data_IF_086258291915
#
_entry.id   IF_086258291915
#
_cell.length_a   1.000
_cell.length_b   1.000
_cell.length_c   1.000
_cell.angle_alpha   90.00
_cell.angle_beta   90.00
_cell.angle_gamma   90.00
#
_symmetry.space_group_name_H-M   'P 1'
#
loop_
_entity.id
_entity.type
_entity.pdbx_description
1 polymer ?
#
# COMPACT_ATOMS: atom_id res chain seq x y z
N UNK A 1 22.95 3.26 20.83
CA UNK A 1 22.62 3.02 19.09
C UNK A 1 23.05 1.71 18.35
N UNK A 2 22.86 0.99 17.99
CA UNK A 2 23.74 -0.12 17.35
C UNK A 2 23.51 0.84 15.80
N UNK A 3 24.42 0.87 15.05
CA UNK A 3 24.21 1.24 13.65
C UNK A 3 23.08 -0.04 12.57
N UNK A 4 22.02 0.45 11.89
CA UNK A 4 21.33 -0.51 11.56
C UNK A 4 22.58 -0.89 10.25
N UNK A 5 22.50 -2.50 10.30
CA UNK A 5 23.02 -2.86 9.06
C UNK A 5 22.33 -2.66 7.71
N UNK A 6 22.88 -2.46 7.22
CA UNK A 6 22.37 -2.06 5.63
C UNK A 6 21.90 -3.15 4.86
N UNK A 7 20.37 -3.14 4.99
CA UNK A 7 19.35 -3.95 4.24
C UNK A 7 20.77 -4.63 3.06
N UNK A 8 19.97 -6.03 3.18
CA UNK A 8 20.70 -6.84 2.05
C UNK A 8 20.66 -6.89 0.86
N UNK A 9 21.14 -6.78 -0.22
CA UNK A 9 20.70 -6.77 -1.81
C UNK A 9 19.19 -7.79 -1.77
N UNK A 10 19.40 -8.71 -1.23
CA UNK A 10 18.00 -9.74 -2.04
C UNK A 10 17.07 -9.03 -1.08
N UNK A 11 17.00 -8.42 0.05
CA UNK A 11 15.72 -7.62 0.69
C UNK A 11 15.22 -6.74 0.26
N UNK A 12 16.59 -5.75 -0.71
CA UNK A 12 16.22 -4.85 -1.28
C UNK A 12 15.68 -5.09 -2.77
N UNK A 13 15.83 -5.93 -3.46
CA UNK A 13 15.44 -6.27 -4.48
C UNK A 13 14.00 -7.11 -4.32
N UNK A 14 13.85 -7.66 -3.24
CA UNK A 14 12.60 -7.54 -2.65
C UNK A 14 11.44 -7.04 -2.23
N UNK A 15 11.59 -5.66 -2.22
CA UNK A 15 10.86 -4.72 -1.41
C UNK A 15 10.43 -4.27 -2.91
N UNK A 16 11.55 -3.85 -3.80
CA UNK A 16 11.09 -3.51 -5.29
C UNK A 16 10.06 -4.65 -5.87
N UNK A 17 10.20 -6.03 -5.71
CA UNK A 17 9.45 -6.93 -6.39
C UNK A 17 7.87 -6.66 -5.71
N UNK A 18 7.82 -6.77 -3.99
CA UNK A 18 6.41 -6.28 -3.87
C UNK A 18 5.93 -5.01 -3.87
N UNK A 19 6.57 -3.94 -4.34
CA UNK A 19 5.60 -2.76 -4.68
C UNK A 19 5.64 -2.62 -6.21
N UNK A 20 6.64 -3.63 -6.96
CA UNK A 20 5.91 -4.01 -8.34
C UNK A 20 4.76 -4.57 -8.59
N UNK A 21 4.51 -5.69 -7.98
CA UNK A 21 3.81 -6.74 -7.60
C UNK A 21 2.32 -6.13 -6.81
N UNK A 22 2.37 -5.49 -6.23
CA UNK A 22 1.44 -4.39 -5.58
C UNK A 22 1.03 -3.57 -6.53
N UNK A 23 1.78 -2.62 -7.28
CA UNK A 23 1.29 -1.58 -8.55
C UNK A 23 0.32 -2.86 -9.80
N UNK A 24 1.00 -3.69 -9.81
CA UNK A 24 0.29 -5.14 -10.78
C UNK A 24 -0.97 -5.23 -10.64
N UNK A 25 -1.35 -5.59 -9.01
CA UNK A 25 -2.57 -6.03 -8.39
C UNK A 25 -3.17 -5.26 -8.58
N UNK A 26 -3.10 -3.76 -8.50
CA UNK A 26 -4.05 -2.75 -8.28
C UNK A 26 -4.78 -2.30 -9.61
N UNK A 27 -4.06 -2.63 -10.51
CA UNK A 27 -3.86 -2.46 -12.10
C UNK A 27 -4.77 -3.41 -12.05
N UNK A 28 -4.51 -4.63 -12.07
CA UNK A 28 -5.53 -6.24 -12.79
C UNK A 28 -7.19 -5.43 -11.93
N UNK A 29 -7.24 -5.15 -10.77
CA UNK A 29 -8.28 -4.68 -9.95
C UNK A 29 -9.04 -3.82 -11.08
N UNK A 30 -8.55 -2.72 -11.69
CA UNK A 30 -8.79 -1.66 -12.02
C UNK A 30 -9.35 -1.67 -13.59
N UNK A 31 -8.36 -2.83 -14.38
CA UNK A 31 -8.89 -3.23 -15.74
C UNK A 31 -10.25 -4.50 -15.62
N UNK A 32 -10.04 -5.03 -14.59
CA UNK A 32 -11.36 -6.13 -14.36
C UNK A 32 -12.53 -5.93 -12.99
N UNK A 33 -12.54 -4.48 -13.62
CA UNK A 33 -13.39 -4.07 -12.48
C UNK A 33 -15.09 -4.12 -13.39
N UNK A 34 -14.95 -4.47 -14.11
CA UNK A 34 -16.85 -4.58 -14.49
C UNK A 34 -16.63 -6.11 -15.04
N UNK A 35 -15.67 -6.76 -14.60
CA UNK A 35 -15.46 -8.85 -14.21
C UNK A 35 -15.80 -9.02 -12.72
N UNK A 36 -16.02 -10.33 -12.51
CA UNK A 36 -16.34 -11.02 -11.38
C UNK A 36 -15.15 -11.27 -11.41
N UNK A 37 -14.40 -11.33 -9.93
CA UNK A 37 -15.13 -10.52 -8.86
C UNK A 37 -15.31 -9.28 -8.48
N UNK A 38 -14.46 -8.52 -9.07
CA UNK A 38 -14.55 -7.26 -9.04
C UNK A 38 -15.68 -6.06 -9.41
N UNK A 39 -16.54 -6.78 -9.85
CA UNK A 39 -18.08 -5.99 -10.66
C UNK A 39 -18.58 -5.62 -9.24
N UNK A 40 -18.54 -6.55 -7.81
CA UNK A 40 -19.20 -6.76 -6.56
C UNK A 40 -18.24 -5.57 -5.74
N UNK A 41 -18.72 -4.61 -4.90
CA UNK A 41 -18.06 -3.53 -4.48
C UNK A 41 -17.16 -4.03 -3.02
N UNK A 42 -17.93 -5.08 -2.14
CA UNK A 42 -17.17 -5.71 -1.59
C UNK A 42 -15.81 -6.92 -1.51
N UNK A 43 -16.08 -7.39 -2.73
CA UNK A 43 -14.86 -8.08 -2.98
C UNK A 43 -13.90 -6.98 -3.44
N UNK A 44 -14.26 -5.96 -4.13
CA UNK A 44 -13.08 -5.34 -4.80
C UNK A 44 -12.52 -4.25 -3.42
N UNK A 45 -13.59 -4.11 -2.61
CA UNK A 45 -13.09 -3.27 -1.76
C UNK A 45 -12.41 -4.22 -0.92
N UNK A 46 -12.15 -5.51 -0.49
CA UNK A 46 -11.46 -6.52 0.36
C UNK A 46 -9.89 -6.85 -0.60
N UNK A 47 -10.25 -6.45 -2.09
CA UNK A 47 -8.87 -6.75 -2.55
C UNK A 47 -7.91 -5.18 -2.45
N UNK A 48 -8.80 -4.00 -2.58
CA UNK A 48 -7.87 -2.93 -2.44
C UNK A 48 -7.44 -2.38 -0.94
N UNK A 49 -7.85 -3.46 0.00
CA UNK A 49 -7.85 -2.99 1.72
C UNK A 49 -6.25 -4.21 1.82
N UNK A 50 -6.54 -5.29 1.25
CA UNK A 50 -5.51 -6.45 1.53
C UNK A 50 -4.17 -6.18 0.39
N UNK A 51 -4.57 -5.71 -0.75
CA UNK A 51 -2.95 -5.33 -1.14
C UNK A 51 -2.55 -3.75 -1.00
N UNK A 52 -3.41 -3.29 -0.61
CA UNK A 52 -2.62 -1.75 0.20
C UNK A 52 -1.62 -2.19 1.24
N UNK A 53 -2.22 -2.79 1.95
CA UNK A 53 -2.23 -2.99 3.84
C UNK A 53 -1.02 -4.06 3.76
N UNK A 54 -1.31 -5.08 3.37
CA UNK A 54 -0.24 -6.60 3.56
C UNK A 54 1.18 -6.15 3.12
N UNK A 55 0.99 -6.40 1.93
CA UNK A 55 2.50 -5.85 1.16
C UNK A 55 3.15 -4.78 1.38
N UNK A 56 2.49 -3.69 2.11
CA UNK A 56 3.05 -2.37 2.58
C UNK A 56 3.30 -2.64 4.01
N UNK A 57 2.92 -3.67 4.84
CA UNK A 57 3.62 -4.07 6.26
C UNK A 57 4.47 -4.65 5.88
N UNK A 58 4.49 -5.96 5.14
CA UNK A 58 5.98 -6.74 4.75
C UNK A 58 7.06 -5.90 4.02
N UNK A 59 6.78 -4.96 3.51
CA UNK A 59 8.02 -4.20 2.38
C UNK A 59 8.54 -3.54 4.11
N UNK A 60 7.67 -2.51 4.74
CA UNK A 60 8.44 -2.32 6.18
C UNK A 60 9.04 -3.10 7.07
N UNK A 61 8.33 -3.80 6.97
CA UNK A 61 9.09 -4.92 8.15
C UNK A 61 9.75 -6.03 8.01
N UNK A 62 10.15 -5.98 6.56
CA UNK A 62 11.48 -7.09 5.47
C UNK A 62 12.62 -6.52 5.86
N UNK A 63 13.38 -7.59 7.42
CA UNK A 63 14.63 -7.29 7.63
C UNK A 63 15.27 -8.50 6.89
N UNK A 64 14.76 -9.80 6.37
CA UNK A 64 15.27 -11.42 6.03
C UNK A 64 14.01 -11.79 5.43
N UNK A 65 14.16 -12.58 4.36
CA UNK A 65 13.01 -12.98 3.40
C UNK A 65 12.97 -14.31 4.38
N UNK A 66 13.81 -14.78 5.29
CA UNK A 66 13.95 -16.38 5.50
C UNK A 66 13.35 -16.30 7.00
N UNK A 67 12.77 -15.33 7.66
CA UNK A 67 12.18 -14.97 8.76
C UNK A 67 10.86 -15.58 8.99
N UNK A 68 10.12 -17.60 9.18
CA UNK A 68 9.36 -17.39 9.35
C UNK A 68 7.54 -16.86 9.99
N UNK A 69 8.48 -16.46 11.06
CA UNK A 69 7.69 -15.45 11.85
C UNK A 69 7.47 -14.36 10.88
N UNK A 70 7.76 -13.70 9.67
CA UNK A 70 7.24 -12.54 9.34
C UNK A 70 6.19 -13.22 8.39
N UNK A 71 6.45 -14.21 7.96
CA UNK A 71 4.78 -14.94 6.59
C UNK A 71 4.17 -15.54 7.65
N UNK A 72 4.09 -15.95 8.65
CA UNK A 72 3.11 -16.06 9.85
C UNK A 72 2.40 -15.40 10.38
N UNK A 73 3.31 -13.46 10.78
CA UNK A 73 2.26 -12.53 10.72
C UNK A 73 1.27 -12.02 9.41
N UNK A 74 2.29 -11.90 8.92
CA UNK A 74 1.76 -11.32 6.99
C UNK A 74 0.15 -12.36 7.00
N UNK A 75 0.21 -13.96 7.39
CA UNK A 75 -0.90 -14.43 7.41
C UNK A 75 -1.82 -14.28 8.18
N UNK A 76 -2.06 -13.86 9.26
CA UNK A 76 -2.31 -13.17 10.34
C UNK A 76 -3.23 -11.98 9.97
N UNK A 77 -1.94 -10.95 9.89
CA UNK A 77 -2.71 -9.81 9.24
C UNK A 77 -3.71 -10.02 7.78
N UNK A 78 -3.47 -10.91 7.33
CA UNK A 78 -4.66 -11.09 5.90
C UNK A 78 -5.43 -11.75 6.69
N UNK A 79 -5.44 -11.99 7.37
CA UNK A 79 -6.88 -12.77 8.10
C UNK A 79 -7.83 -11.75 8.55
N UNK A 80 -7.09 -10.55 9.71
CA UNK A 80 -7.31 -9.60 10.33
C UNK A 80 -8.37 -8.49 9.28
N UNK A 81 -7.58 -7.74 8.14
CA UNK A 81 -7.54 -7.50 6.96
C UNK A 81 -8.72 -7.58 6.22
N UNK A 82 -8.68 -8.72 5.90
CA UNK A 82 -9.98 -9.58 5.03
C UNK A 82 -11.41 -9.16 6.00
N UNK A 83 -11.19 -9.77 7.25
CA UNK A 83 -12.20 -9.86 7.77
C UNK A 83 -12.94 -8.84 7.92
N UNK A 84 -12.02 -7.44 8.32
CA UNK A 84 -12.58 -5.92 8.76
C UNK A 84 -13.32 -5.41 7.26
N UNK A 85 -12.22 -5.81 6.14
CA UNK A 85 -12.75 -4.84 4.84
C UNK A 85 -13.81 -5.76 3.98
N UNK A 86 -14.20 -7.16 4.81
CA UNK A 86 -15.15 -8.23 4.18
C UNK A 86 -16.60 -7.51 4.63
N UNK A 87 -16.44 -6.70 5.98
CA UNK A 87 -17.49 -6.56 7.16
C UNK A 87 -18.05 -5.33 6.63
N UNK A 88 -17.07 -4.35 6.07
CA UNK A 88 -16.79 -3.05 5.51
C UNK A 88 -17.79 -3.35 4.04
N UNK A 89 -17.25 -3.86 3.68
CA UNK A 89 -17.93 -4.61 1.95
C UNK A 89 -19.37 -4.74 2.27
N UNK A 90 -19.91 -5.46 2.96
CA UNK A 90 -20.91 -6.21 3.29
C UNK A 90 -21.81 -4.66 3.45
N UNK A 91 -21.33 -4.09 5.12
CA UNK A 91 -22.10 -2.79 4.88
C UNK A 91 -22.24 -2.20 3.96
N UNK A 92 -21.50 -1.76 2.71
CA UNK A 92 -21.19 -0.91 1.52
C UNK A 92 -22.38 -1.66 0.39
N UNK A 93 -22.70 -2.85 0.27
CA UNK A 93 -23.62 -3.07 -0.91
C UNK A 93 -25.01 -3.40 -0.41
N UNK A 94 -25.22 -2.37 0.39
CA UNK A 94 -26.72 -2.26 0.49
C UNK A 94 -27.34 -0.81 0.26
N UNK A 95 -26.19 -0.12 0.13
CA UNK A 95 -26.19 1.37 0.07
C UNK A 95 -26.38 1.99 -1.08
N UNK A 96 -27.06 3.59 -1.34
CA UNK A 96 -27.18 4.04 -2.47
C UNK A 96 -25.93 4.37 -3.41
N UNK A 97 -25.58 4.84 -4.65
CA UNK A 97 -24.39 4.92 -5.04
C UNK A 97 -23.44 5.80 -3.84
N UNK A 98 -24.50 7.65 -3.91
CA UNK A 98 -23.65 8.47 -2.85
C UNK A 98 -23.83 8.01 -1.74
N UNK A 99 -24.45 7.40 -0.74
CA UNK A 99 -24.51 7.18 0.95
C UNK A 99 -23.17 6.51 0.97
N UNK A 100 -22.64 5.13 -0.02
CA UNK A 100 -21.65 4.26 -0.05
C UNK A 100 -20.81 5.29 -0.36
N UNK A 101 -20.61 6.13 -1.15
CA UNK A 101 -19.31 7.04 -1.48
C UNK A 101 -19.23 7.82 0.06
N UNK A 102 -19.83 8.37 0.26
CA UNK A 102 -20.03 9.33 1.45
C UNK A 102 -19.14 8.16 2.88
N UNK A 103 -19.46 6.85 3.04
CA UNK A 103 -18.81 6.63 4.02
C UNK A 103 -17.67 5.84 3.83
N UNK A 104 -17.41 5.16 2.55
CA UNK A 104 -16.49 4.67 2.09
C UNK A 104 -14.78 5.26 2.33
N UNK A 105 -14.82 6.93 2.34
CA UNK A 105 -13.77 7.61 2.64
C UNK A 105 -13.35 7.81 3.89
N UNK A 106 -14.23 7.88 5.08
CA UNK A 106 -13.81 7.53 6.31
C UNK A 106 -14.23 6.16 6.89
N UNK A 107 -14.60 5.43 6.12
CA UNK A 107 -14.19 3.78 6.75
C UNK A 107 -12.72 3.65 6.19
N UNK A 108 -12.99 3.89 5.08
CA UNK A 108 -11.24 3.58 4.20
C UNK A 108 -9.98 4.29 5.36
N UNK A 109 -10.09 5.11 5.81
CA UNK A 109 -9.23 6.39 6.16
C UNK A 109 -8.99 5.51 7.83
N UNK A 110 -10.12 5.53 8.53
CA UNK A 110 -9.78 4.55 10.07
C UNK A 110 -9.42 3.47 9.67
N UNK A 111 -9.64 2.52 8.77
CA UNK A 111 -8.52 1.47 8.17
C UNK A 111 -7.24 1.37 7.60
N UNK A 112 -6.94 2.65 7.43
CA UNK A 112 -5.17 2.82 7.02
C UNK A 112 -4.63 3.05 8.15
N UNK A 113 -5.75 4.16 9.16
CA UNK A 113 -5.12 4.48 10.76
C UNK A 113 -4.98 3.16 11.48
N UNK A 114 -5.67 2.29 11.62
CA UNK A 114 -5.81 1.28 11.96
C UNK A 114 -4.28 0.43 12.12
N UNK A 115 -4.42 0.32 10.49
CA UNK A 115 -3.27 -0.42 10.00
C UNK A 115 -1.86 0.08 10.35
N UNK A 116 -1.57 1.16 10.38
CA UNK A 116 -0.55 2.49 10.54
C UNK A 116 -0.17 2.25 12.01
N UNK A 117 -1.36 1.95 13.24
CA UNK A 117 -1.08 2.21 14.63
C UNK A 117 -0.43 0.56 14.71
N UNK A 118 -1.41 -0.33 14.37
CA UNK A 118 -0.82 -1.70 14.62
C UNK A 118 0.59 -1.60 14.18
N UNK A 119 1.04 -1.15 12.90
CA UNK A 119 2.42 -1.68 12.40
C UNK A 119 3.51 -1.37 12.89
N UNK A 120 3.64 -0.58 14.04
CA UNK A 120 5.46 -0.41 15.60
C UNK A 120 4.53 -2.06 15.81
N UNK A 121 3.46 -2.06 16.64
CA UNK A 121 3.37 -3.68 16.85
C UNK A 121 3.54 -4.89 16.58
N UNK A 122 3.32 -4.67 14.95
CA UNK A 122 3.61 -6.05 14.20
C UNK A 122 5.05 -6.16 14.10
N UNK A 123 5.89 -4.92 14.31
CA UNK A 123 7.67 -5.19 13.75
C UNK A 123 8.21 -5.01 15.20
N UNK A 124 7.70 -4.60 15.92
CA UNK A 124 8.09 -4.80 17.56
C UNK A 124 8.31 -6.94 18.21
N UNK A 125 6.70 -7.11 17.72
CA UNK A 125 6.71 -8.45 17.95
C UNK A 125 7.72 -9.27 17.46
N UNK A 126 7.99 -9.17 15.85
CA UNK A 126 9.01 -9.68 15.23
C UNK A 126 9.72 -9.70 15.76
N UNK A 127 10.97 -8.84 15.79
CA UNK A 127 11.89 -8.99 16.42
C UNK A 127 12.28 -9.53 17.89
N UNK A 128 11.37 -9.42 18.75
CA UNK A 128 11.40 -9.78 20.24
C UNK A 128 10.66 -11.12 20.41
N UNK A 129 9.32 -11.01 19.69
CA UNK A 129 8.56 -12.44 19.96
C UNK A 129 7.43 -12.53 21.15
N UNK A 130 7.63 -11.30 21.71
CA UNK A 130 6.26 -10.68 22.46
C UNK A 130 5.90 -9.24 22.16
N UNK A 131 4.53 -9.41 22.77
CA UNK A 131 4.05 -7.74 22.57
C UNK A 131 3.81 -7.15 23.42
N UNK A 132 5.47 -7.32 24.35
CA UNK A 132 4.67 -6.21 25.66
C UNK A 132 5.92 -5.15 25.21
N UNK A 133 5.28 -4.48 24.27
CA UNK A 133 6.65 -3.06 24.32
C UNK A 133 6.33 -1.64 24.73
N UNK A 134 7.64 -0.93 25.06
CA UNK A 134 7.54 0.61 25.62
C UNK A 134 7.14 1.24 25.22
N UNK A 135 5.89 2.27 25.46
CA UNK A 135 5.52 3.80 24.94
C UNK A 135 6.73 3.81 23.71
N UNK A 136 8.02 4.84 24.01
CA UNK A 136 9.18 5.71 23.70
C UNK A 136 9.31 4.19 22.61
N UNK A 137 9.69 3.05 22.49
CA UNK A 137 10.09 2.01 21.41
C UNK A 137 9.11 2.57 20.41
N UNK A 138 7.29 2.08 20.61
CA UNK A 138 6.63 1.83 20.03
C UNK A 138 6.38 3.40 19.37
N UNK A 139 6.48 4.54 19.41
CA UNK A 139 6.97 6.25 19.20
C UNK A 139 7.70 6.37 18.33
N UNK A 140 8.84 5.81 18.57
CA UNK A 140 10.20 5.73 18.12
C UNK A 140 10.00 5.26 16.35
N UNK A 141 9.08 3.55 16.75
CA UNK A 141 8.83 2.56 15.12
C UNK A 141 7.81 3.65 14.53
N UNK A 142 6.70 4.18 15.08
CA UNK A 142 5.64 4.88 14.32
C UNK A 142 6.17 5.98 13.61
N UNK A 143 6.81 7.24 14.62
CA UNK A 143 7.79 8.40 13.63
C UNK A 143 8.83 7.75 12.43
N UNK A 144 9.39 6.80 12.53
CA UNK A 144 10.23 5.67 11.03
C UNK A 144 9.05 5.60 10.29
N UNK A 145 8.29 4.68 10.94
CA UNK A 145 7.20 4.26 9.79
C UNK A 145 6.64 5.64 9.25
N UNK A 146 5.97 6.76 9.80
CA UNK A 146 6.10 7.77 9.18
C UNK A 146 6.65 8.74 8.75
N UNK A 147 8.24 8.99 8.61
CA UNK A 147 9.20 9.69 8.14
C UNK A 147 9.26 8.50 6.52
N UNK A 148 9.06 7.35 6.46
CA UNK A 148 9.55 6.60 5.47
C UNK A 148 8.55 6.93 4.28
N UNK A 149 6.97 6.64 5.20
CA UNK A 149 5.64 7.25 3.84
C UNK A 149 5.82 8.18 3.69
N UNK A 150 5.93 9.39 4.74
CA UNK A 150 5.97 10.61 4.55
C UNK A 150 7.21 10.59 2.57
N UNK A 151 8.20 11.08 3.14
CA UNK A 151 9.36 10.03 1.68
C UNK A 151 9.12 9.87 0.90
N UNK A 152 8.12 8.57 0.95
CA UNK A 152 7.99 7.67 -0.18
C UNK A 152 6.72 8.75 -1.17
N UNK A 153 5.92 9.44 -0.33
CA UNK A 153 4.89 9.61 -1.05
C UNK A 153 5.25 11.62 -1.60
N UNK A 154 6.40 11.94 -0.90
CA UNK A 154 6.98 13.04 -1.71
C UNK A 154 7.39 13.20 -3.07
N UNK A 155 8.76 11.68 -2.76
CA UNK A 155 9.32 11.60 -4.04
C UNK A 155 8.19 10.78 -5.10
N UNK A 156 6.89 10.23 -4.58
CA UNK A 156 6.00 9.84 -5.70
C UNK A 156 5.46 11.25 -6.32
N UNK A 157 4.85 12.36 -5.66
CA UNK A 157 4.72 13.26 -5.72
C UNK A 157 5.40 13.68 -6.74
N UNK A 158 6.64 14.09 -6.61
CA UNK A 158 7.74 15.15 -7.32
C UNK A 158 7.92 14.39 -8.31
N UNK A 159 7.81 12.65 -8.78
CA UNK A 159 7.94 12.53 -10.07
C UNK A 159 6.93 13.04 -10.63
N UNK A 160 5.75 12.52 -10.34
CA UNK A 160 4.04 12.94 -11.11
C UNK A 160 4.41 13.96 -11.57
N UNK A 161 4.89 14.98 -10.83
CA UNK A 161 5.24 16.33 -10.89
C UNK A 161 5.75 16.64 -12.22
N UNK A 162 7.22 16.32 -12.12
CA UNK A 162 7.97 16.54 -13.19
C UNK A 162 7.19 15.46 -13.90
N UNK A 163 6.68 14.52 -14.53
CA UNK A 163 6.04 13.40 -15.69
C UNK A 163 4.95 14.41 -15.61
N UNK A 164 4.27 15.13 -15.33
CA UNK A 164 3.25 15.96 -15.78
C UNK A 164 3.87 17.21 -16.69
N UNK A 165 5.22 18.02 -15.64
CA UNK A 165 5.40 19.14 -16.46
C UNK A 165 6.10 18.50 -17.84
N UNK A 166 6.83 17.63 -17.91
CA UNK A 166 6.87 17.01 -19.47
C UNK A 166 5.59 16.62 -20.48
N UNK A 167 5.12 16.12 -19.78
CA UNK A 167 3.17 16.16 -21.01
C UNK A 167 3.16 17.22 -21.14
N UNK A 168 3.24 18.56 -20.32
CA UNK A 168 2.70 20.03 -20.70
C UNK A 168 4.02 20.51 -21.72
N UNK A 169 4.86 20.03 -21.53
CA UNK A 169 6.11 20.94 -22.92
C UNK A 169 5.95 20.23 -23.62
N UNK A 170 5.99 18.97 -24.05
CA UNK A 170 5.45 18.17 -25.29
C UNK A 170 4.46 18.53 -25.84
N UNK A 171 3.34 19.06 -25.02
CA UNK A 171 2.03 19.29 -25.87
C UNK A 171 2.20 20.77 -26.08
N UNK A 172 3.10 21.52 -25.85
CA UNK A 172 3.73 22.32 -26.57
C UNK A 172 4.34 22.53 -27.74
N UNK A 173 4.60 21.57 -28.50
CA UNK A 173 5.54 20.68 -29.37
C UNK A 173 4.80 19.97 -30.20
N UNK A 174 3.32 20.05 -29.92
CA UNK A 174 2.33 19.51 -30.70
C UNK A 174 2.29 18.10 -30.76
N UNK A 175 3.34 17.42 -29.71
CA UNK A 175 3.45 15.96 -29.67
C UNK A 175 2.63 15.20 -28.60
N UNK A 176 1.13 14.64 -28.93
CA UNK A 176 0.37 14.20 -27.81
C UNK A 176 0.62 12.93 -27.12
N UNK A 177 1.72 12.28 -28.09
CA UNK A 177 2.10 11.19 -27.48
C UNK A 177 2.42 10.81 -25.64
N UNK A 178 2.68 11.10 -25.21
CA UNK A 178 3.41 11.59 -24.07
C UNK A 178 2.07 11.93 -22.76
N UNK A 179 0.95 12.24 -23.33
CA UNK A 179 -0.36 12.55 -22.45
C UNK A 179 -1.33 11.72 -22.29
N UNK A 180 -1.20 10.68 -23.92
CA UNK A 180 -1.89 9.68 -23.59
C UNK A 180 -1.33 8.79 -23.20
N UNK A 181 0.23 8.46 -23.13
CA UNK A 181 0.86 7.53 -22.28
C UNK A 181 0.52 7.84 -20.76
N UNK A 182 0.68 8.96 -19.98
CA UNK A 182 0.30 9.17 -18.54
C UNK A 182 -1.41 8.76 -18.52
N UNK A 183 -2.02 9.03 -19.49
CA UNK A 183 -3.11 8.67 -19.27
C UNK A 183 -3.96 7.50 -19.04
N UNK A 184 -2.92 5.87 -19.08
CA UNK A 184 -2.83 4.65 -19.55
C UNK A 184 -2.65 4.54 -17.98
N UNK A 185 -4.06 3.84 -17.38
CA UNK A 185 -4.35 3.35 -15.77
C UNK A 185 -2.86 1.79 -15.73
N UNK A 186 -2.53 1.70 -17.06
CA UNK A 186 -1.07 0.59 -16.80
C UNK A 186 -0.17 1.20 -16.44
N UNK A 187 0.35 2.17 -17.00
CA UNK A 187 1.31 3.05 -16.52
C UNK A 187 1.55 3.90 -15.45
N UNK A 188 0.25 4.47 -14.80
CA UNK A 188 -0.09 5.18 -13.40
C UNK A 188 0.03 4.48 -12.48
N UNK A 189 -0.67 3.14 -12.81
CA UNK A 189 -0.25 1.80 -11.91
C UNK A 189 1.06 1.58 -11.29
N UNK A 190 1.81 1.12 -12.22
CA UNK A 190 3.24 0.60 -12.46
C UNK A 190 4.23 1.45 -11.80
N UNK A 191 4.04 2.78 -12.25
CA UNK A 191 4.81 4.00 -12.11
C UNK A 191 4.80 4.60 -10.66
N UNK A 192 3.62 4.46 -10.05
CA UNK A 192 3.12 4.70 -8.62
C UNK A 192 3.63 3.59 -7.55
N UNK A 193 3.28 2.32 -8.61
CA UNK A 193 3.54 1.30 -7.67
C UNK A 193 5.38 0.82 -7.38
N UNK A 194 5.97 1.38 -8.55
CA UNK A 194 7.62 1.03 -8.25
C UNK A 194 8.17 2.36 -7.90
N UNK A 195 7.48 3.12 -7.80
CA UNK A 195 8.10 4.65 -6.85
C UNK A 195 7.73 4.56 -5.02
N UNK A 196 6.16 3.82 -4.81
CA UNK A 196 6.29 3.79 -3.87
C UNK A 196 7.18 2.84 -2.65
N UNK A 197 7.69 1.94 -3.56
CA UNK A 197 8.59 0.53 -2.80
C UNK A 197 9.68 1.08 -2.90
#
# INVERSE_FOLDING_TARGET
MQPSSPLTLPARSAIVLIALLQGLMLYTAQELSDAWPFRDIGWRYCWYAWVLAIPSAVALSLVELGQRRLWLQAALGSAVVLALAAWIGWNLNGETALESGALQFPLTLGMAVAVFVALPWWQFQLQHGHWRASYPTLFERAWQNGLTLALAALFTGLTWLLLWLWAALFQLLEVTFFRDLFRQDAFIALATGSLAG
#
